data_IF_834147825456
#
_entry.id   IF_834147825456
#
_cell.length_a   1.000
_cell.length_b   1.000
_cell.length_c   1.000
_cell.angle_alpha   90.00
_cell.angle_beta   90.00
_cell.angle_gamma   90.00
#
_symmetry.space_group_name_H-M   'P 1'
#
loop_
_entity.id
_entity.type
_entity.pdbx_description
1 polymer ?
#
# COMPACT_ATOMS: atom_id res chain seq x y z
N UNK A 1 -7.76 10.25 11.77
CA UNK A 1 -8.69 10.38 11.24
C UNK A 1 -8.70 11.53 10.05
N UNK A 2 -8.20 10.46 8.78
CA UNK A 2 -7.65 11.23 7.55
C UNK A 2 -8.89 11.82 7.22
N UNK A 3 -9.27 13.27 6.86
CA UNK A 3 -9.88 14.25 6.46
C UNK A 3 -9.91 14.05 4.60
N UNK A 4 -10.62 13.57 4.21
CA UNK A 4 -10.46 13.24 2.89
C UNK A 4 -10.82 14.52 2.10
N UNK A 5 -10.16 15.05 0.60
CA UNK A 5 -10.85 15.80 0.11
C UNK A 5 -11.73 16.60 0.04
N UNK A 6 -12.84 15.31 -0.06
CA UNK A 6 -14.39 15.45 -0.10
C UNK A 6 -15.16 16.38 1.17
N UNK A 7 -14.33 16.24 2.52
CA UNK A 7 -14.96 16.76 3.53
C UNK A 7 -14.46 18.56 3.15
N UNK A 8 -13.17 18.67 2.19
CA UNK A 8 -12.65 20.22 2.39
C UNK A 8 -13.57 21.04 1.19
N UNK A 9 -14.44 20.46 0.58
CA UNK A 9 -14.82 20.95 -0.78
C UNK A 9 -16.41 21.01 -0.08
N UNK A 10 -17.25 20.29 1.18
CA UNK A 10 -18.35 20.56 1.34
C UNK A 10 -18.60 21.41 2.33
N UNK A 11 -17.25 21.99 2.99
CA UNK A 11 -16.81 22.99 3.62
C UNK A 11 -16.76 24.32 3.18
N UNK A 12 -16.32 24.15 1.50
CA UNK A 12 -15.57 25.06 0.89
C UNK A 12 -14.53 26.07 1.38
N UNK A 13 -13.98 25.16 1.84
CA UNK A 13 -12.00 25.82 1.77
C UNK A 13 -11.54 26.24 0.86
N UNK A 14 -11.50 27.23 1.24
CA UNK A 14 -10.52 28.04 -0.01
C UNK A 14 -8.88 28.24 0.12
N UNK A 15 -8.47 27.37 -0.51
CA UNK A 15 -6.67 26.84 -0.29
C UNK A 15 -5.93 27.88 -1.28
N UNK A 16 -5.30 28.75 -0.98
CA UNK A 16 -4.59 29.45 -1.33
C UNK A 16 -3.52 28.98 -1.52
N UNK A 17 -2.83 28.60 -2.37
CA UNK A 17 -1.13 28.62 -2.95
C UNK A 17 -0.52 29.35 -2.55
N UNK A 18 -0.84 30.67 -3.54
CA UNK A 18 -0.13 31.75 -3.62
C UNK A 18 0.35 31.91 -1.84
N UNK A 19 -0.67 32.02 -1.07
CA UNK A 19 -0.01 32.40 0.32
C UNK A 19 0.18 31.52 0.92
N UNK A 20 -0.05 30.16 0.92
CA UNK A 20 0.51 28.94 1.17
C UNK A 20 -0.46 29.10 2.83
N UNK A 21 -1.85 28.75 2.56
CA UNK A 21 -2.98 29.02 3.72
C UNK A 21 -4.17 28.66 3.34
N UNK A 22 -4.47 27.81 4.15
CA UNK A 22 -6.59 27.73 3.97
C UNK A 22 -7.16 28.51 4.33
N UNK A 23 -8.22 28.86 3.82
CA UNK A 23 -9.49 29.98 4.11
C UNK A 23 -10.35 29.49 4.34
N UNK A 24 -11.10 29.48 5.87
CA UNK A 24 -12.28 28.55 6.12
C UNK A 24 -13.56 29.79 6.37
N UNK A 25 -14.54 29.67 5.44
CA UNK A 25 -15.26 30.45 5.62
C UNK A 25 -16.24 30.96 7.15
N UNK A 26 -16.44 29.59 7.49
CA UNK A 26 -17.71 29.88 8.22
C UNK A 26 -16.89 29.98 9.40
N UNK A 27 -15.57 29.83 9.51
CA UNK A 27 -14.80 30.47 11.16
C UNK A 27 -14.25 31.71 10.81
N UNK A 28 -14.23 32.07 9.60
CA UNK A 28 -13.39 33.30 8.85
C UNK A 28 -12.02 32.84 9.76
N UNK A 29 -11.55 32.10 9.61
CA UNK A 29 -9.90 31.49 10.03
C UNK A 29 -9.10 31.08 8.42
N UNK A 30 -7.50 32.13 9.25
CA UNK A 30 -6.73 31.38 8.07
C UNK A 30 -5.54 30.47 8.69
N UNK A 31 -5.25 29.25 8.16
CA UNK A 31 -4.44 28.74 8.74
C UNK A 31 -3.15 28.63 7.86
N UNK A 32 -1.87 28.79 7.88
CA UNK A 32 -1.21 28.61 6.66
C UNK A 32 -0.89 27.16 6.66
N UNK A 33 -0.19 26.72 5.99
CA UNK A 33 0.83 25.68 5.20
C UNK A 33 1.63 25.63 6.78
N UNK A 34 1.99 24.21 6.80
CA UNK A 34 2.57 23.77 8.08
C UNK A 34 4.17 24.03 7.05
N UNK A 35 5.01 25.20 7.87
CA UNK A 35 6.68 24.96 7.15
C UNK A 35 7.07 24.48 8.85
N UNK A 36 7.05 23.33 8.75
CA UNK A 36 8.04 22.62 9.53
C UNK A 36 8.94 23.54 10.40
N UNK A 37 8.76 24.19 11.53
CA UNK A 37 9.96 24.89 12.36
C UNK A 37 8.92 24.47 13.72
N UNK A 38 9.25 24.17 14.80
CA UNK A 38 9.22 24.28 16.20
C UNK A 38 7.60 23.93 16.64
N UNK A 39 7.11 22.95 17.08
CA UNK A 39 6.05 22.86 17.86
C UNK A 39 6.32 21.16 18.15
N UNK A 40 6.45 20.75 19.44
CA UNK A 40 6.70 19.55 19.98
C UNK A 40 5.02 18.92 20.30
N UNK A 41 4.91 18.22 19.11
CA UNK A 41 4.34 17.09 19.64
C UNK A 41 4.86 15.56 18.29
N UNK A 42 5.20 14.57 19.30
CA UNK A 42 5.43 13.31 18.84
C UNK A 42 5.28 12.69 17.85
N UNK A 43 6.10 13.33 16.63
CA UNK A 43 5.73 12.69 14.73
C UNK A 43 6.61 11.35 14.84
N UNK A 44 6.55 10.38 14.61
CA UNK A 44 6.80 9.43 13.98
C UNK A 44 7.36 9.69 12.46
N UNK A 45 8.78 9.93 12.24
CA UNK A 45 9.50 9.73 10.75
C UNK A 45 10.15 8.75 10.27
N UNK A 46 9.06 8.26 9.46
CA UNK A 46 9.59 7.01 8.77
C UNK A 46 10.78 7.22 7.83
N UNK A 47 12.13 6.94 7.63
CA UNK A 47 13.14 6.39 6.90
C UNK A 47 13.22 5.60 6.17
N UNK A 48 13.40 5.89 5.03
CA UNK A 48 13.31 4.91 3.94
C UNK A 48 15.41 4.43 3.59
N UNK A 49 15.58 3.36 3.43
CA UNK A 49 17.13 2.86 3.79
C UNK A 49 16.98 2.18 1.74
N UNK A 50 17.27 3.25 0.81
CA UNK A 50 17.24 2.08 -0.49
C UNK A 50 18.75 1.07 -0.23
N UNK A 51 18.53 -0.57 -0.49
CA UNK A 51 19.84 -1.06 -0.51
C UNK A 51 20.27 -1.48 -2.08
N UNK A 52 21.53 -0.41 -2.51
CA UNK A 52 21.65 -0.44 -3.84
C UNK A 52 21.93 -2.13 -4.10
N UNK A 53 21.40 -2.00 -5.49
CA UNK A 53 21.90 -3.28 -5.95
C UNK A 53 23.05 -3.43 -6.85
N UNK A 54 23.91 -4.22 -5.90
CA UNK A 54 25.69 -4.82 -6.52
C UNK A 54 25.06 -5.48 -7.41
N UNK A 55 25.74 -5.04 -8.34
CA UNK A 55 25.74 -5.61 -9.86
C UNK A 55 26.89 -6.93 -10.24
N UNK A 56 26.04 -7.90 -10.38
CA UNK A 56 27.37 -9.28 -10.59
C UNK A 56 27.74 -9.31 -11.95
N UNK A 57 28.21 -8.36 -12.23
CA UNK A 57 29.13 -8.61 -13.58
C UNK A 57 29.93 -10.12 -13.98
N UNK A 58 29.16 -10.71 -15.35
CA UNK A 58 29.76 -11.14 -15.96
C UNK A 58 29.42 -11.37 -17.55
N UNK A 59 29.85 -10.53 -18.49
CA UNK A 59 30.49 -10.60 -19.62
C UNK A 59 29.87 -10.42 -21.12
N UNK A 60 29.88 -9.84 -21.75
CA UNK A 60 30.32 -9.15 -23.18
C UNK A 60 29.19 -10.02 -23.96
N UNK A 61 28.16 -9.16 -25.11
CA UNK A 61 28.66 -8.08 -26.15
C UNK A 61 27.53 -7.58 -26.74
N UNK A 62 27.90 -6.31 -27.34
CA UNK A 62 26.91 -5.01 -27.96
C UNK A 62 26.00 -5.17 -28.87
N UNK A 63 25.20 -4.16 -28.45
CA UNK A 63 24.78 -3.19 -29.64
C UNK A 63 23.52 -2.88 -29.07
N UNK A 64 23.47 -1.16 -29.14
CA UNK A 64 22.75 0.37 -29.68
C UNK A 64 21.56 0.48 -28.70
N UNK A 65 21.98 1.47 -27.69
CA UNK A 65 20.96 2.68 -27.39
C UNK A 65 19.57 2.40 -27.60
N UNK A 66 18.70 2.11 -27.13
CA UNK A 66 17.35 2.74 -26.53
C UNK A 66 17.05 2.64 -24.78
N UNK A 67 16.91 4.08 -24.89
CA UNK A 67 16.77 4.99 -23.48
C UNK A 67 15.45 3.81 -23.01
N UNK A 68 15.70 2.87 -22.06
CA UNK A 68 14.72 1.54 -21.59
C UNK A 68 14.39 1.79 -20.44
N UNK A 69 13.38 2.60 -20.53
CA UNK A 69 12.62 2.28 -19.15
C UNK A 69 12.86 1.38 -18.39
N UNK A 70 13.01 1.61 -16.95
CA UNK A 70 13.43 -0.29 -16.35
C UNK A 70 11.92 -0.90 -16.25
N UNK A 71 11.95 -1.40 -16.90
CA UNK A 71 10.50 -2.52 -17.42
C UNK A 71 10.51 -3.43 -15.21
N UNK A 72 10.03 -2.72 -14.28
CA UNK A 72 10.16 -4.04 -13.06
C UNK A 72 9.02 -5.14 -13.60
N UNK A 73 10.14 -6.12 -13.98
CA UNK A 73 9.15 -7.29 -14.05
C UNK A 73 9.15 -8.13 -12.51
N UNK A 74 8.31 -8.10 -11.98
CA UNK A 74 7.94 -9.04 -10.75
C UNK A 74 8.56 -10.34 -10.73
N UNK A 75 9.66 -10.78 -9.96
CA UNK A 75 10.10 -11.63 -9.87
C UNK A 75 9.16 -12.97 -9.28
N UNK A 76 8.85 -13.68 -10.42
CA UNK A 76 7.89 -14.94 -10.55
C UNK A 76 8.70 -15.97 -9.43
N UNK A 77 8.26 -15.94 -8.34
CA UNK A 77 8.26 -17.17 -7.59
C UNK A 77 6.94 -17.82 -7.70
N UNK A 78 7.12 -19.10 -7.65
CA UNK A 78 5.77 -19.91 -8.21
C UNK A 78 4.71 -20.06 -7.18
N UNK A 79 4.58 -19.07 -6.38
CA UNK A 79 4.01 -19.51 -4.87
C UNK A 79 2.30 -19.13 -5.16
N UNK A 80 1.41 -20.35 -4.76
CA UNK A 80 -0.01 -20.95 -4.81
C UNK A 80 -0.84 -19.41 -4.02
N UNK A 81 -0.55 -18.42 -5.39
CA UNK A 81 -1.34 -17.26 -5.05
C UNK A 81 -2.63 -17.80 -5.09
N UNK A 82 -3.89 -17.11 -3.67
CA UNK A 82 -5.10 -17.16 -3.49
C UNK A 82 -5.43 -16.02 -4.36
N UNK A 83 -5.95 -16.33 -5.87
CA UNK A 83 -6.49 -15.98 -6.68
C UNK A 83 -8.03 -15.41 -6.35
N UNK A 84 -8.61 -14.15 -7.02
CA UNK A 84 -9.78 -14.10 -7.08
C UNK A 84 -10.32 -15.21 -7.88
N UNK A 85 -11.79 -15.56 -7.45
CA UNK A 85 -12.19 -16.20 -8.69
C UNK A 85 -12.42 -15.22 -9.96
N UNK A 86 -11.66 -15.48 -10.86
CA UNK A 86 -11.46 -15.01 -12.59
C UNK A 86 -12.75 -15.25 -13.63
N UNK A 87 -13.62 -15.92 -13.17
CA UNK A 87 -14.97 -16.67 -13.49
C UNK A 87 -15.56 -15.05 -14.23
N UNK A 88 -15.72 -14.38 -13.05
CA UNK A 88 -16.48 -13.48 -13.05
C UNK A 88 -15.91 -12.38 -14.21
N UNK A 89 -14.69 -12.30 -14.84
CA UNK A 89 -14.19 -11.34 -15.57
C UNK A 89 -13.98 -12.22 -17.20
N UNK A 90 -14.33 -13.19 -17.04
CA UNK A 90 -13.87 -14.19 -17.82
C UNK A 90 -15.74 -13.71 -19.02
N UNK A 91 -16.80 -13.87 -18.09
CA UNK A 91 -17.79 -14.12 -18.04
C UNK A 91 -18.27 -12.84 -18.65
N UNK A 92 -17.52 -11.76 -18.00
CA UNK A 92 -17.86 -10.22 -18.74
C UNK A 92 -17.21 -9.91 -19.77
N UNK A 93 -15.89 -10.79 -20.43
CA UNK A 93 -15.36 -10.25 -21.21
C UNK A 93 -16.04 -11.09 -22.28
N UNK A 94 -16.62 -12.09 -22.73
CA UNK A 94 -17.51 -12.78 -23.34
C UNK A 94 -18.94 -12.08 -23.12
N UNK A 95 -19.92 -11.61 -22.62
CA UNK A 95 -21.20 -10.94 -22.84
C UNK A 95 -20.62 -9.50 -23.50
N UNK A 96 -19.57 -9.25 -23.51
CA UNK A 96 -19.15 -7.60 -24.92
C UNK A 96 -19.65 -8.13 -26.11
N UNK A 97 -20.42 -7.10 -26.68
CA UNK A 97 -20.89 -7.85 -27.88
C UNK A 97 -20.04 -6.64 -28.89
N UNK A 98 -19.34 -5.74 -28.35
CA UNK A 98 -19.28 -4.23 -29.17
C UNK A 98 -17.25 -5.00 -30.05
N UNK A 99 -17.05 -5.63 -29.54
CA UNK A 99 -15.59 -6.28 -29.54
C UNK A 99 -15.35 -7.36 -30.81
N UNK A 100 -14.69 -7.53 -31.40
CA UNK A 100 -14.47 -8.84 -32.30
C UNK A 100 -13.95 -9.48 -31.88
N UNK A 101 -13.83 -10.98 -32.15
CA UNK A 101 -13.41 -11.88 -32.05
C UNK A 101 -11.89 -12.07 -31.76
N UNK A 102 -11.17 -11.14 -32.91
CA UNK A 102 -10.03 -11.63 -32.58
C UNK A 102 -9.75 -10.07 -31.45
N UNK A 103 -9.92 -9.24 -31.62
CA UNK A 103 -10.28 -8.41 -29.74
C UNK A 103 -10.09 -8.97 -28.56
N UNK A 104 -11.54 -9.56 -28.75
CA UNK A 104 -11.54 -10.58 -27.46
C UNK A 104 -10.46 -11.64 -27.17
N UNK A 105 -9.83 -12.12 -27.70
CA UNK A 105 -8.82 -13.54 -27.78
C UNK A 105 -7.18 -12.87 -27.49
N UNK A 106 -7.23 -11.49 -28.20
CA UNK A 106 -6.21 -10.41 -27.80
C UNK A 106 -6.19 -10.16 -25.73
N UNK A 107 -7.91 -9.96 -25.18
CA UNK A 107 -7.72 -9.20 -24.20
C UNK A 107 -7.29 -10.75 -22.93
N UNK A 108 -8.02 -11.46 -23.26
CA UNK A 108 -8.61 -13.25 -22.94
C UNK A 108 -6.99 -13.23 -22.12
N UNK A 109 -6.03 -13.49 -23.40
CA UNK A 109 -4.23 -13.98 -23.41
C UNK A 109 -3.86 -12.63 -22.58
N UNK A 110 -4.22 -11.11 -22.66
CA UNK A 110 -3.73 -10.29 -22.01
C UNK A 110 -3.94 -10.61 -20.19
N UNK A 111 -4.88 -10.80 -19.85
CA UNK A 111 -5.38 -11.03 -18.40
C UNK A 111 -4.64 -12.21 -18.20
N UNK A 112 -4.58 -13.27 -18.51
CA UNK A 112 -4.02 -14.41 -18.76
C UNK A 112 -2.45 -14.04 -18.44
N UNK A 113 -2.19 -13.69 -18.74
CA UNK A 113 -0.77 -12.83 -18.98
C UNK A 113 -0.07 -12.26 -17.48
N UNK A 114 -1.35 -11.17 -17.31
CA UNK A 114 -1.29 -10.35 -16.05
C UNK A 114 -2.08 -10.68 -14.86
N UNK A 115 -1.98 -11.53 -14.72
CA UNK A 115 -3.27 -12.54 -13.85
C UNK A 115 -2.55 -12.29 -12.42
N UNK A 116 -1.39 -12.21 -12.12
CA UNK A 116 -0.58 -12.25 -11.08
C UNK A 116 -0.82 -10.57 -10.27
N UNK A 117 -1.44 -9.81 -11.49
CA UNK A 117 -1.66 -8.29 -10.67
C UNK A 117 -2.95 -8.28 -9.71
N UNK A 118 -3.55 -9.45 -10.37
CA UNK A 118 -5.25 -9.34 -9.11
C UNK A 118 -4.42 -10.51 -8.11
N UNK A 119 -3.81 -10.46 -7.58
CA UNK A 119 -3.14 -11.41 -6.59
C UNK A 119 -3.71 -11.01 -5.17
N UNK A 120 -4.55 -11.42 -4.58
CA UNK A 120 -5.27 -11.09 -3.41
C UNK A 120 -3.80 -11.33 -2.16
N UNK A 121 -3.24 -12.19 -2.41
CA UNK A 121 -1.65 -11.75 -1.41
C UNK A 121 -1.07 -10.59 -1.73
N UNK A 122 -0.55 -10.09 -1.16
CA UNK A 122 0.14 -8.95 -1.21
C UNK A 122 1.73 -9.21 -1.73
N UNK A 123 2.13 -8.35 -2.65
CA UNK A 123 3.81 -8.79 -2.38
C UNK A 123 4.69 -8.26 -1.21
N UNK A 124 5.83 -8.94 -1.70
CA UNK A 124 7.24 -8.57 -0.92
C UNK A 124 7.76 -7.61 -1.36
N UNK A 125 7.98 -6.87 -0.94
CA UNK A 125 9.25 -5.51 -1.26
C UNK A 125 10.66 -5.78 -0.44
N UNK A 126 11.36 -6.06 -1.75
CA UNK A 126 12.57 -6.48 -0.85
C UNK A 126 13.69 -5.20 -1.03
N UNK A 127 13.62 -4.50 -1.68
CA UNK A 127 14.56 -3.64 -2.49
C UNK A 127 14.73 -2.09 -1.07
N UNK A 128 13.94 -1.81 0.01
CA UNK A 128 13.97 -1.24 1.20
C UNK A 128 13.20 -1.85 1.90
N UNK A 129 14.15 -1.38 3.77
CA UNK A 129 13.47 -1.55 5.02
C UNK A 129 12.68 -0.13 5.62
N UNK A 130 11.63 -0.07 5.36
CA UNK A 130 11.30 0.75 6.24
C UNK A 130 11.50 1.13 8.14
N UNK A 131 12.71 1.98 8.64
CA UNK A 131 12.96 2.05 9.81
C UNK A 131 12.32 3.22 10.70
N UNK A 132 11.24 3.17 11.76
CA UNK A 132 10.59 4.36 12.35
C UNK A 132 11.51 4.51 13.49
N UNK A 133 11.84 6.24 13.20
CA UNK A 133 12.85 6.86 13.99
C UNK A 133 11.56 7.32 15.39
N UNK A 134 11.60 7.24 16.42
CA UNK A 134 10.89 7.55 17.31
C UNK A 134 11.51 8.68 18.70
N UNK A 135 10.93 9.71 18.82
CA UNK A 135 11.58 11.37 19.40
C UNK A 135 12.11 10.52 20.94
N UNK A 136 11.30 10.14 21.47
CA UNK A 136 10.94 9.37 22.59
C UNK A 136 10.85 8.08 23.19
N UNK A 137 12.09 7.29 22.95
CA UNK A 137 12.11 6.03 23.34
C UNK A 137 11.35 5.56 24.80
N UNK A 138 10.02 5.46 25.12
CA UNK A 138 9.30 5.66 25.86
C UNK A 138 8.22 4.50 25.65
N UNK A 139 8.04 3.01 26.47
CA UNK A 139 6.61 2.19 26.16
C UNK A 139 5.63 2.43 26.86
N UNK A 140 4.77 2.41 26.22
CA UNK A 140 3.38 2.37 26.59
C UNK A 140 2.86 1.24 26.50
N UNK A 141 1.87 1.03 27.17
CA UNK A 141 0.82 -0.20 27.63
C UNK A 141 -0.61 -0.11 27.17
N UNK A 142 -1.40 -0.38 25.69
CA UNK A 142 -2.69 -0.29 25.85
C UNK A 142 -3.51 -1.36 25.71
N UNK A 143 -4.68 -1.48 26.62
CA UNK A 143 -5.35 -2.80 26.40
C UNK A 143 -5.97 -2.45 25.20
N UNK A 144 -6.52 -3.72 24.28
CA UNK A 144 -6.90 -3.82 23.30
C UNK A 144 -8.56 -3.74 23.28
N UNK A 145 -9.04 -3.08 22.22
CA UNK A 145 -10.83 -3.17 22.47
C UNK A 145 -11.21 -4.65 22.68
N UNK A 146 -12.15 -5.29 23.17
CA UNK A 146 -12.85 -5.99 22.74
C UNK A 146 -13.01 -6.15 21.39
N UNK A 147 -12.98 -7.59 21.09
CA UNK A 147 -13.59 -8.12 20.11
C UNK A 147 -14.90 -8.64 20.04
N UNK A 148 -16.28 -7.96 19.12
CA UNK A 148 -17.43 -8.45 19.25
C UNK A 148 -17.56 -10.04 18.74
N UNK A 149 -18.50 -10.90 19.82
CA UNK A 149 -18.52 -12.23 19.50
C UNK A 149 -18.71 -12.54 18.15
N UNK A 150 -19.50 -11.99 17.45
CA UNK A 150 -19.85 -12.04 15.98
C UNK A 150 -19.18 -11.38 14.99
N UNK A 151 -17.62 -11.01 15.34
CA UNK A 151 -16.98 -10.93 14.54
C UNK A 151 -15.37 -11.66 15.02
N UNK A 152 -15.34 -12.38 16.05
CA UNK A 152 -14.15 -12.98 16.25
C UNK A 152 -13.97 -14.17 15.65
N UNK A 153 -14.88 -15.02 14.57
CA UNK A 153 -14.61 -16.19 13.53
C UNK A 153 -13.89 -15.16 12.52
N UNK A 154 -14.15 -14.33 11.72
CA UNK A 154 -14.13 -13.25 10.81
C UNK A 154 -12.42 -12.99 11.38
N UNK A 155 -12.32 -12.41 12.62
CA UNK A 155 -10.72 -11.83 12.78
C UNK A 155 -9.84 -12.87 12.62
N UNK A 156 -10.54 -14.35 13.65
CA UNK A 156 -9.52 -15.21 13.72
C UNK A 156 -8.70 -15.90 12.39
N UNK A 157 -9.75 -16.23 11.34
CA UNK A 157 -9.52 -16.72 10.01
C UNK A 157 -8.65 -15.56 9.09
N UNK A 158 -8.70 -13.98 9.38
CA UNK A 158 -8.09 -13.35 8.73
C UNK A 158 -6.97 -13.42 9.31
N UNK A 159 -6.20 -12.98 10.73
CA UNK A 159 -5.36 -13.16 11.35
C UNK A 159 -4.37 -14.37 11.11
N UNK A 160 -4.93 -15.55 10.77
CA UNK A 160 -4.27 -16.95 10.76
C UNK A 160 -3.98 -16.91 9.42
N UNK A 161 -4.38 -16.30 8.42
CA UNK A 161 -4.05 -16.23 7.19
C UNK A 161 -3.33 -15.01 6.79
N UNK A 162 -2.87 -13.82 7.68
CA UNK A 162 -1.83 -12.95 7.67
C UNK A 162 -0.38 -13.65 8.28
N UNK A 163 -0.76 -14.68 9.39
CA UNK A 163 0.35 -15.15 9.46
C UNK A 163 1.44 -16.04 8.97
N UNK A 164 0.03 -16.84 8.01
CA UNK A 164 0.62 -17.79 7.33
C UNK A 164 0.84 -16.97 5.79
N UNK A 165 0.70 -15.58 5.37
CA UNK A 165 1.51 -14.95 4.46
C UNK A 165 2.62 -14.30 5.00
N UNK A 166 2.76 -14.45 5.89
CA UNK A 166 4.21 -13.78 6.46
C UNK A 166 4.33 -12.46 6.94
N UNK A 167 2.79 -11.40 6.68
CA UNK A 167 2.71 -10.14 7.17
C UNK A 167 2.53 -9.81 8.70
N UNK A 168 1.95 -10.90 9.42
CA UNK A 168 2.51 -10.72 11.06
C UNK A 168 2.83 -11.59 11.52
N UNK A 169 4.05 -11.18 12.51
CA UNK A 169 4.89 -12.65 13.05
C UNK A 169 4.47 -12.26 14.63
N UNK A 170 4.62 -13.67 15.21
CA UNK A 170 4.65 -13.36 17.09
C UNK A 170 5.29 -12.79 17.56
N UNK A 171 5.51 -11.56 18.44
CA UNK A 171 7.08 -10.91 19.21
C UNK A 171 6.03 -10.69 20.73
N UNK A 172 6.96 -10.78 21.24
CA UNK A 172 6.97 -9.99 22.32
C UNK A 172 7.29 -8.88 22.62
N UNK A 173 7.25 -8.05 22.75
CA UNK A 173 7.09 -6.41 22.80
C UNK A 173 6.63 -5.88 24.43
N UNK A 174 7.11 -4.52 24.12
CA UNK A 174 6.79 -3.99 25.57
C UNK A 174 5.92 -2.78 25.25
N UNK A 175 5.32 -2.60 24.28
CA UNK A 175 4.19 -1.77 23.04
C UNK A 175 3.26 -2.47 23.49
N UNK A 176 3.51 -3.80 23.37
CA UNK A 176 2.04 -4.63 23.09
C UNK A 176 1.45 -5.36 24.76
N UNK A 177 0.13 -5.23 24.85
CA UNK A 177 -0.55 -5.39 26.47
C UNK A 177 -0.50 -7.04 26.23
N UNK A 178 0.85 -8.10 26.68
CA UNK A 178 1.27 -9.22 27.38
C UNK A 178 0.60 -9.00 28.37
N UNK A 179 -0.35 -9.46 29.09
CA UNK A 179 -0.76 -10.50 30.51
C UNK A 179 -2.03 -10.49 30.77
N UNK A 180 -3.11 -11.50 30.57
CA UNK A 180 -3.48 -12.12 31.30
C UNK A 180 -3.84 -13.64 30.74
#
# INVERSE_FOLDING_TARGET
MILGNDWLAQQKIDVRYSSRTFYFPTWNLNVPFSNTTTVPIDYVHPEVTVQECSEDSDDTTDIENNSSLSTITPTMSNDNCEYEPFQNIMDHITSITTIDDSQRQQTIKLFKKYQHVFCTRPGLNSLYTCKFNVSVDTSFKVNPYPIPFSRRPAVDAEMSRMIQWGIVERCSSPYSPLDA
#
